data_IF_444159455993
#
_entry.id   IF_444159455993
#
_cell.length_a   1.000
_cell.length_b   1.000
_cell.length_c   1.000
_cell.angle_alpha   90.00
_cell.angle_beta   90.00
_cell.angle_gamma   90.00
#
_symmetry.space_group_name_H-M   'P 1'
#
loop_
_entity.id
_entity.type
_entity.pdbx_description
1 polymer ?
#
# COMPACT_ATOMS: atom_id res chain seq x y z
N UNK A 1 -3.23 22.57 -2.62
CA UNK A 1 -3.70 21.21 -3.62
C UNK A 1 -4.72 20.87 -2.52
N UNK A 2 -5.89 20.27 -3.00
CA UNK A 2 -6.73 19.11 -2.33
C UNK A 2 -6.41 17.91 -1.30
N UNK A 3 -6.87 17.52 -0.57
CA UNK A 3 -6.48 16.60 0.31
C UNK A 3 -6.34 15.12 -0.58
N UNK A 4 -7.63 15.14 -1.07
CA UNK A 4 -8.13 13.68 -1.74
C UNK A 4 -6.51 13.66 -2.95
N UNK A 5 -6.49 14.79 -3.79
CA UNK A 5 -5.50 14.42 -5.04
C UNK A 5 -4.31 14.37 -4.30
N UNK A 6 -3.47 15.09 -2.91
CA UNK A 6 -2.74 14.90 -2.10
C UNK A 6 -2.50 13.22 -2.19
N UNK A 7 -3.41 13.09 -1.81
CA UNK A 7 -3.45 11.66 -1.01
C UNK A 7 -3.26 10.55 -2.35
N UNK A 8 -3.93 10.93 -3.06
CA UNK A 8 -3.65 9.80 -4.43
C UNK A 8 -2.18 10.10 -4.94
N UNK A 9 -1.92 10.97 -4.91
CA UNK A 9 -0.47 11.18 -5.53
C UNK A 9 0.41 10.51 -4.67
N UNK A 10 0.16 10.61 -3.03
CA UNK A 10 1.60 9.73 -2.11
C UNK A 10 0.92 8.55 -2.48
N UNK A 11 0.25 8.06 -2.92
CA UNK A 11 -0.15 6.54 -2.53
C UNK A 11 0.42 6.21 -3.94
N UNK A 12 -0.08 6.93 -5.13
CA UNK A 12 0.01 6.76 -6.45
C UNK A 12 2.28 6.27 -6.74
N UNK A 13 2.99 7.47 -6.13
CA UNK A 13 4.25 7.32 -6.28
C UNK A 13 4.81 6.49 -5.24
N UNK A 14 4.11 6.56 -4.17
CA UNK A 14 4.51 4.98 -2.95
C UNK A 14 4.57 3.55 -3.63
N UNK A 15 3.29 3.10 -4.38
CA UNK A 15 3.17 1.97 -5.26
C UNK A 15 4.40 1.68 -6.18
N UNK A 16 4.39 3.01 -6.80
CA UNK A 16 5.34 2.58 -8.14
C UNK A 16 6.73 2.80 -7.59
N UNK A 17 7.28 3.31 -6.39
CA UNK A 17 8.29 3.28 -5.62
C UNK A 17 9.13 2.01 -5.49
N UNK A 18 8.31 1.17 -4.84
CA UNK A 18 7.78 0.29 -4.52
C UNK A 18 8.05 -1.19 -5.39
N UNK A 19 7.29 -1.15 -6.11
CA UNK A 19 7.24 -2.08 -7.81
C UNK A 19 8.52 -1.79 -8.29
N UNK A 20 9.10 -0.78 -8.37
CA UNK A 20 10.23 -0.38 -8.95
C UNK A 20 11.70 -1.04 -8.68
N UNK A 21 11.21 -0.97 -7.36
CA UNK A 21 12.68 -1.51 -6.27
C UNK A 21 13.26 -2.98 -6.60
N UNK A 22 14.16 -3.46 -6.88
CA UNK A 22 14.66 -4.72 -7.62
C UNK A 22 14.44 -5.81 -6.61
N UNK A 23 14.09 -7.04 -6.95
CA UNK A 23 14.19 -8.31 -6.05
C UNK A 23 15.54 -8.85 -6.26
N UNK A 24 15.91 -8.68 -5.21
CA UNK A 24 17.79 -9.38 -4.99
C UNK A 24 17.73 -10.56 -5.13
N UNK A 25 16.39 -11.07 -4.01
CA UNK A 25 16.53 -12.83 -4.04
C UNK A 25 15.75 -13.60 -4.61
N UNK A 26 14.91 -13.11 -5.23
CA UNK A 26 14.29 -14.09 -6.42
C UNK A 26 13.85 -13.08 -7.55
N UNK A 27 14.66 -13.16 -8.38
CA UNK A 27 14.85 -12.12 -10.06
C UNK A 27 13.58 -12.54 -10.69
N UNK A 28 13.50 -13.64 -10.47
CA UNK A 28 12.09 -14.57 -11.07
C UNK A 28 10.81 -13.95 -10.89
N UNK A 29 10.68 -13.39 -9.87
CA UNK A 29 9.40 -12.70 -9.20
C UNK A 29 9.17 -10.90 -10.05
N UNK A 30 8.27 -10.56 -9.90
CA UNK A 30 8.25 -9.12 -10.46
C UNK A 30 7.14 -8.26 -9.60
N UNK A 31 7.00 -7.27 -9.05
CA UNK A 31 5.75 -6.30 -8.37
C UNK A 31 5.47 -5.20 -9.74
N UNK A 32 4.34 -5.47 -9.40
CA UNK A 32 3.61 -4.31 -10.07
C UNK A 32 2.83 -3.25 -9.63
N UNK A 33 2.74 -2.26 -9.47
CA UNK A 33 2.01 -1.24 -8.87
C UNK A 33 0.71 -1.01 -9.58
N UNK A 34 -0.50 -1.49 -9.24
CA UNK A 34 -2.01 -1.22 -9.73
C UNK A 34 -2.91 0.27 -8.64
N UNK A 35 -2.67 1.27 -9.69
CA UNK A 35 -3.52 2.50 -9.10
C UNK A 35 -5.01 2.43 -10.11
N UNK A 36 -5.78 3.02 -9.44
CA UNK A 36 -7.30 3.29 -9.79
C UNK A 36 -7.31 4.52 -8.88
N UNK A 37 -7.27 5.89 -9.46
CA UNK A 37 -7.61 7.04 -9.18
C UNK A 37 -9.00 7.32 -9.15
N UNK A 38 -10.07 6.49 -10.03
CA UNK A 38 -11.68 7.07 -10.00
C UNK A 38 -12.10 6.38 -8.99
N UNK A 39 -11.50 5.07 -8.39
CA UNK A 39 -12.47 4.44 -7.18
C UNK A 39 -11.60 4.00 -6.16
N UNK A 40 -10.35 5.23 -5.88
CA UNK A 40 -9.13 5.29 -4.98
C UNK A 40 -8.42 3.93 -4.44
N UNK A 41 -8.45 2.79 -5.20
CA UNK A 41 -7.35 1.93 -5.06
C UNK A 41 -6.19 1.72 -5.23
N UNK A 42 -5.22 1.63 -4.51
CA UNK A 42 -4.07 1.49 -4.96
C UNK A 42 -3.41 0.38 -4.39
N UNK A 43 -2.73 -0.60 -4.93
CA UNK A 43 -1.81 -1.79 -4.51
C UNK A 43 -0.85 -2.10 -5.32
N UNK A 44 0.41 -2.76 -4.82
CA UNK A 44 1.50 -4.25 -4.81
C UNK A 44 0.99 -5.42 -5.21
N UNK A 45 1.03 -5.66 -6.43
CA UNK A 45 1.27 -7.27 -6.60
C UNK A 45 2.47 -7.93 -7.13
N UNK A 46 2.99 -9.20 -6.30
CA UNK A 46 4.13 -9.95 -6.87
C UNK A 46 3.57 -11.37 -7.73
N UNK A 47 4.18 -11.57 -8.81
CA UNK A 47 3.85 -12.68 -9.58
C UNK A 47 5.04 -13.36 -10.07
N UNK A 48 5.05 -14.43 -10.48
CA UNK A 48 5.66 -14.80 -10.90
C UNK A 48 6.20 -16.36 -10.93
N UNK A 49 7.20 -17.42 -11.48
CA UNK A 49 6.96 -18.65 -11.00
C UNK A 49 8.03 -18.70 -10.03
N UNK A 50 7.98 -19.55 -8.67
CA UNK A 50 8.94 -19.87 -7.63
C UNK A 50 8.91 -21.24 -7.56
N UNK A 51 10.19 -22.13 -7.82
CA UNK A 51 10.39 -23.63 -7.79
C UNK A 51 9.47 -24.28 -8.12
N UNK A 52 8.54 -23.92 -9.63
CA UNK A 52 7.97 -24.85 -9.98
C UNK A 52 6.09 -24.25 -9.39
N UNK A 53 5.95 -23.77 -8.96
CA UNK A 53 4.53 -22.65 -8.30
C UNK A 53 4.50 -21.30 -8.73
N UNK A 54 2.93 -21.28 -9.19
CA UNK A 54 2.96 -19.95 -9.91
C UNK A 54 2.88 -19.20 -8.36
N UNK A 55 3.15 -17.69 -8.43
CA UNK A 55 3.27 -16.89 -7.07
C UNK A 55 1.98 -15.84 -7.62
N UNK A 56 1.36 -15.07 -7.02
CA UNK A 56 0.72 -14.57 -7.41
C UNK A 56 -0.39 -14.08 -6.01
N UNK A 57 0.39 -12.44 -5.24
CA UNK A 57 0.23 -12.38 -4.26
C UNK A 57 -0.17 -10.65 -4.27
N UNK A 58 -0.85 -10.35 -3.27
CA UNK A 58 -1.60 -8.58 -2.97
C UNK A 58 -0.57 -8.99 -1.94
N UNK A 59 0.09 -7.60 -2.32
CA UNK A 59 1.40 -7.17 -1.43
C UNK A 59 1.36 -6.44 -0.23
N UNK A 60 0.76 -5.44 -0.92
CA UNK A 60 -0.29 -4.11 0.06
C UNK A 60 -1.28 -3.59 -0.79
N UNK A 61 -2.60 -3.08 -0.41
CA UNK A 61 -3.55 -2.21 -0.39
C UNK A 61 -3.84 -1.28 0.18
N UNK A 62 -3.83 -0.67 -0.14
CA UNK A 62 -4.60 0.71 0.10
C UNK A 62 -5.96 1.34 -0.47
N UNK A 63 -6.69 2.00 -0.04
CA UNK A 63 -8.15 2.29 -0.50
C UNK A 63 -8.55 4.09 0.59
N UNK A 64 -8.81 4.52 -0.61
CA UNK A 64 -8.93 6.32 0.14
C UNK A 64 -10.75 6.19 0.63
N UNK A 65 -11.28 6.38 1.32
CA UNK A 65 -12.58 6.72 1.88
C UNK A 65 -12.68 7.31 2.79
N UNK A 66 -13.56 8.41 2.50
CA UNK A 66 -14.16 9.58 3.37
C UNK A 66 -13.23 10.30 4.35
N UNK A 67 -12.07 11.10 2.89
CA UNK A 67 -10.78 11.43 3.25
C UNK A 67 -9.46 10.70 4.37
N UNK A 68 -9.77 9.59 4.19
CA UNK A 68 -8.41 9.12 5.16
C UNK A 68 -8.26 7.42 4.20
N UNK A 69 -6.86 7.13 4.53
CA UNK A 69 -6.48 6.32 3.78
C UNK A 69 -6.23 4.96 4.86
N UNK A 70 -6.98 4.09 4.34
CA UNK A 70 -6.98 2.33 4.88
C UNK A 70 -6.08 1.66 3.94
N UNK A 71 -5.41 1.38 5.55
CA UNK A 71 -4.20 0.28 4.82
C UNK A 71 -5.17 -1.02 5.34
N UNK A 72 -5.42 -1.58 4.10
CA UNK A 72 -6.07 -2.99 3.41
C UNK A 72 -5.32 -4.77 4.00
N UNK A 73 -3.97 -4.36 3.59
CA UNK A 73 -3.11 -5.22 3.86
C UNK A 73 -1.55 -4.60 3.69
N UNK A 74 -0.97 -5.79 4.48
CA UNK A 74 0.46 -5.08 4.59
C UNK A 74 1.04 -6.33 4.82
N UNK A 75 2.18 -7.33 3.50
CA UNK A 75 2.50 -8.21 3.60
C UNK A 75 4.24 -8.28 3.49
N UNK A 76 4.58 -6.63 4.50
CA UNK A 76 5.86 -6.02 4.33
C UNK A 76 6.40 -6.12 5.91
N UNK A 77 7.77 -6.19 5.45
CA UNK A 77 8.36 -5.35 6.70
C UNK A 77 8.28 -4.09 7.22
N UNK A 78 7.82 -3.09 6.38
CA UNK A 78 7.64 -1.75 6.27
C UNK A 78 6.47 -1.36 7.18
N UNK A 79 6.78 -0.58 8.10
CA UNK A 79 5.72 0.24 8.55
C UNK A 79 5.21 1.38 7.88
N UNK A 80 4.03 0.75 7.18
CA UNK A 80 3.24 1.53 6.03
C UNK A 80 2.67 3.03 6.98
N UNK A 81 1.81 2.71 7.76
CA UNK A 81 1.69 4.53 8.60
C UNK A 81 2.90 4.92 8.83
N UNK A 82 4.21 4.61 8.99
CA UNK A 82 5.18 5.69 9.27
C UNK A 82 5.71 6.18 7.78
N UNK A 83 5.34 5.43 7.07
CA UNK A 83 5.85 5.53 5.91
C UNK A 83 4.91 6.60 4.83
N UNK A 84 4.10 6.78 5.13
CA UNK A 84 3.00 7.15 4.48
C UNK A 84 2.92 8.87 5.67
N UNK A 85 3.16 9.12 6.73
CA UNK A 85 2.78 10.02 7.57
C UNK A 85 4.53 10.77 7.06
N UNK A 86 5.19 9.90 6.51
CA UNK A 86 6.85 10.87 6.44
C UNK A 86 6.57 11.28 4.83
N UNK A 87 5.70 10.79 4.37
CA UNK A 87 5.56 11.74 3.19
C UNK A 87 4.52 12.41 3.36
N UNK A 88 3.92 12.92 4.20
CA UNK A 88 3.22 14.07 4.07
C UNK A 88 1.42 13.75 4.43
N UNK A 89 0.92 12.41 4.84
CA UNK A 89 -0.14 12.09 5.33
C UNK A 89 -0.85 12.24 6.46
N UNK A 90 -1.81 13.07 6.91
CA UNK A 90 -1.48 13.22 8.59
C UNK A 90 -2.28 11.82 8.92
N UNK A 91 -1.32 11.47 10.45
CA UNK A 91 -1.78 10.53 11.52
C UNK A 91 -3.21 10.36 11.35
N UNK A 92 -4.06 11.44 11.34
CA UNK A 92 -5.75 11.13 12.17
C UNK A 92 -6.13 10.42 10.44
N UNK A 93 -5.82 10.79 9.53
CA UNK A 93 -5.96 10.25 8.44
C UNK A 93 -5.94 8.83 8.19
N UNK A 94 -5.08 8.08 8.97
CA UNK A 94 -4.75 6.90 8.56
C UNK A 94 -5.51 5.55 9.39
N UNK A 95 -6.07 4.73 8.75
CA UNK A 95 -6.83 3.67 9.16
C UNK A 95 -6.16 2.27 8.93
N UNK A 96 -6.00 1.15 9.99
CA UNK A 96 -5.07 0.27 9.72
C UNK A 96 -6.27 -0.67 9.59
N UNK A 97 -7.42 -1.60 8.22
CA UNK A 97 -8.51 -1.10 8.18
C UNK A 97 -8.67 -2.98 8.36
N UNK A 98 -6.95 -3.86 8.62
CA UNK A 98 -7.23 -4.96 8.73
C UNK A 98 -7.11 -4.99 10.14
N UNK A 99 -7.38 -4.39 11.28
CA UNK A 99 -7.66 -4.46 12.52
C UNK A 99 -9.06 -4.53 12.74
N UNK A 100 -9.21 -5.18 13.80
CA UNK A 100 -11.03 -4.72 14.15
C UNK A 100 -10.64 -3.47 14.94
N UNK A 101 -11.77 -2.80 14.78
CA UNK A 101 -11.82 -1.47 15.36
C UNK A 101 -11.65 -0.88 16.57
N UNK A 102 -11.59 -2.02 17.73
CA UNK A 102 -10.89 -1.93 18.45
C UNK A 102 -9.80 -1.78 19.14
N UNK A 103 -9.04 -2.37 18.05
CA UNK A 103 -7.49 -2.63 18.16
C UNK A 103 -7.03 -1.17 17.01
N UNK A 104 -7.83 -0.56 16.55
CA UNK A 104 -7.65 0.48 15.78
C UNK A 104 -7.20 1.99 16.15
N UNK A 105 -7.87 1.96 17.60
CA UNK A 105 -7.75 2.75 18.64
C UNK A 105 -6.69 3.06 19.14
N UNK A 106 -5.66 1.90 19.51
CA UNK A 106 -4.65 1.94 20.40
C UNK A 106 -3.08 2.43 18.90
N UNK A 107 -3.83 2.55 17.79
CA UNK A 107 -2.42 3.17 16.70
C UNK A 107 -2.78 4.85 16.55
N UNK A 108 -4.10 4.96 17.03
CA UNK A 108 -3.73 6.63 16.47
C UNK A 108 -3.39 7.23 17.34
#
# INVERSE_FOLDING_TARGET
MEKLAKYQCILSEFVEEFANAPFSVQPQLENQAITDTIHNHFQVVTLGWDKGKFVFDIVMHFDIKDGKIWIQQNWTDILLDDELIKRGVEQADIIVGFLPEYARVAVA
#
